data_IF_216092068432
#
_entry.id   IF_216092068432
#
_cell.length_a   1.000
_cell.length_b   1.000
_cell.length_c   1.000
_cell.angle_alpha   90.00
_cell.angle_beta   90.00
_cell.angle_gamma   90.00
#
_symmetry.space_group_name_H-M   'P 1'
#
loop_
_entity.id
_entity.type
_entity.pdbx_description
1 polymer ?
#
# COMPACT_ATOMS: atom_id res chain seq x y z
N UNK A 1 0.15 11.06 -16.86
CA UNK A 1 0.85 11.98 -15.44
C UNK A 1 1.44 11.38 -14.31
N UNK A 2 2.67 11.92 -13.95
CA UNK A 2 2.82 11.22 -12.60
C UNK A 2 2.28 12.05 -11.66
N UNK A 3 1.43 10.99 -10.79
CA UNK A 3 0.39 11.77 -9.92
C UNK A 3 1.55 11.18 -8.11
N UNK A 4 2.57 10.50 -8.29
CA UNK A 4 3.00 10.73 -7.16
C UNK A 4 4.67 10.47 -7.66
N UNK A 5 5.84 11.62 -7.04
CA UNK A 5 6.80 11.69 -7.37
C UNK A 5 7.42 11.68 -6.10
N UNK A 6 8.42 10.92 -5.76
CA UNK A 6 9.39 10.73 -4.93
C UNK A 6 10.50 10.60 -4.89
N UNK A 7 11.62 11.56 -4.61
CA UNK A 7 12.69 11.70 -5.27
C UNK A 7 14.16 12.23 -4.02
N UNK A 8 14.97 11.40 -3.93
CA UNK A 8 16.09 11.35 -2.63
C UNK A 8 15.51 11.10 -1.53
N UNK A 9 14.33 10.30 -1.25
CA UNK A 9 13.74 10.04 -0.02
C UNK A 9 14.19 9.83 0.93
N UNK A 10 14.43 10.71 2.16
CA UNK A 10 15.42 9.66 3.67
C UNK A 10 14.88 9.66 4.32
N UNK A 11 14.79 8.70 5.82
CA UNK A 11 14.17 8.76 7.09
C UNK A 11 15.47 8.26 7.85
N UNK A 12 16.06 8.80 9.26
CA UNK A 12 16.97 8.12 10.05
C UNK A 12 16.24 7.92 11.47
N UNK A 13 16.22 6.59 12.39
CA UNK A 13 15.83 6.43 13.37
C UNK A 13 17.32 6.31 14.43
N UNK A 14 17.02 6.34 15.64
CA UNK A 14 17.99 6.02 16.45
C UNK A 14 17.48 4.81 17.13
N UNK A 15 18.33 3.67 16.90
CA UNK A 15 18.24 2.24 17.26
C UNK A 15 17.37 2.14 18.82
N UNK A 16 16.53 1.66 19.45
CA UNK A 16 16.80 1.50 20.75
C UNK A 16 17.76 0.82 21.80
N UNK A 17 18.19 -0.34 21.06
CA UNK A 17 19.16 -1.31 21.60
C UNK A 17 20.30 -0.46 21.46
N UNK A 18 21.03 -0.09 20.41
CA UNK A 18 22.47 0.26 20.08
C UNK A 18 22.52 1.62 20.26
N UNK A 19 21.68 2.75 20.54
CA UNK A 19 21.44 3.94 20.53
C UNK A 19 22.49 3.97 19.19
N UNK A 20 22.16 3.92 18.05
CA UNK A 20 23.04 4.20 17.24
C UNK A 20 22.25 4.70 15.82
N UNK A 21 22.45 5.70 15.21
CA UNK A 21 21.73 6.12 14.27
C UNK A 21 21.19 4.89 12.58
N UNK A 22 20.29 4.77 12.13
CA UNK A 22 20.22 3.54 11.15
C UNK A 22 19.18 4.52 9.75
N UNK A 23 19.29 4.35 9.16
CA UNK A 23 18.73 5.06 7.92
C UNK A 23 17.15 3.76 7.54
N UNK A 24 16.41 4.26 7.89
CA UNK A 24 14.94 3.29 7.93
C UNK A 24 14.69 3.39 5.52
N UNK A 25 15.14 4.72 5.33
CA UNK A 25 15.25 5.01 3.98
C UNK A 25 16.45 5.71 3.76
N UNK A 26 17.16 5.37 2.71
CA UNK A 26 18.22 5.87 2.47
C UNK A 26 18.31 6.29 0.72
N UNK A 27 17.64 7.62 0.46
CA UNK A 27 17.97 8.53 -1.35
C UNK A 27 17.33 7.45 -2.16
N UNK A 28 15.68 7.16 -1.32
CA UNK A 28 14.97 6.33 -2.54
C UNK A 28 14.15 7.62 -3.32
N UNK A 29 14.27 6.94 -4.63
CA UNK A 29 13.45 7.47 -5.75
C UNK A 29 12.53 6.91 -6.78
N UNK A 30 11.34 7.44 -6.97
CA UNK A 30 10.36 6.66 -7.86
C UNK A 30 9.04 7.49 -8.50
N UNK A 31 8.13 6.99 -9.52
CA UNK A 31 7.20 7.68 -9.51
C UNK A 31 6.35 6.74 -9.95
N UNK A 32 4.94 7.21 -9.21
CA UNK A 32 3.91 6.13 -10.05
C UNK A 32 2.87 7.17 -10.67
N UNK A 33 2.35 6.64 -12.08
CA UNK A 33 1.71 7.22 -13.14
C UNK A 33 0.16 6.87 -12.75
N UNK A 34 -0.93 7.78 -12.86
CA UNK A 34 -2.51 7.61 -12.96
C UNK A 34 -2.59 6.43 -13.31
N UNK A 35 -3.78 5.68 -12.75
CA UNK A 35 -4.11 4.60 -12.72
C UNK A 35 -3.23 3.13 -12.68
N UNK A 36 -2.41 2.75 -12.68
CA UNK A 36 -0.94 2.30 -12.18
C UNK A 36 -1.52 1.54 -10.66
N UNK A 37 -1.06 0.21 -10.95
CA UNK A 37 -0.93 -0.37 -9.33
C UNK A 37 0.92 -0.73 -9.49
N UNK A 38 1.28 0.27 -8.25
CA UNK A 38 2.81 0.46 -7.71
C UNK A 38 2.85 -0.44 -6.60
N UNK A 39 4.05 -1.45 -6.47
CA UNK A 39 4.20 -1.99 -5.46
C UNK A 39 5.81 -1.77 -4.53
N UNK A 40 5.66 -2.03 -3.42
CA UNK A 40 6.92 -1.79 -2.80
C UNK A 40 7.23 -2.89 -2.28
N UNK A 41 8.00 -3.66 -2.73
CA UNK A 41 8.65 -5.19 -2.54
C UNK A 41 9.46 -5.18 -1.38
N UNK A 42 9.93 -6.12 -0.82
CA UNK A 42 10.59 -6.85 0.10
C UNK A 42 10.29 -7.12 1.61
N UNK A 43 11.13 -7.42 2.67
CA UNK A 43 11.14 -7.89 3.47
C UNK A 43 11.23 -7.34 4.40
N UNK A 44 10.43 -7.77 6.08
CA UNK A 44 10.02 -6.96 6.97
C UNK A 44 11.66 -6.49 7.38
N UNK A 45 11.37 -4.81 7.84
CA UNK A 45 12.54 -3.88 8.61
C UNK A 45 12.81 -3.66 7.26
N UNK A 46 12.78 -3.69 5.59
CA UNK A 46 13.36 -2.80 4.71
C UNK A 46 12.96 -1.69 4.06
N UNK A 47 12.27 -1.03 5.18
CA UNK A 47 11.76 0.45 5.07
C UNK A 47 10.33 0.71 3.98
N UNK A 48 9.71 -0.23 4.02
CA UNK A 48 8.42 0.21 2.78
C UNK A 48 7.35 1.26 3.50
N UNK A 49 6.88 0.12 5.08
CA UNK A 49 6.38 0.95 6.09
C UNK A 49 6.81 2.75 6.21
N UNK A 50 7.61 2.75 6.15
CA UNK A 50 8.50 4.02 6.76
C UNK A 50 8.62 5.03 5.13
N UNK A 51 8.28 4.29 3.89
CA UNK A 51 8.24 4.91 2.79
C UNK A 51 6.59 5.52 2.96
N UNK A 52 5.71 4.42 2.86
CA UNK A 52 4.51 4.44 3.15
C UNK A 52 3.77 5.99 3.93
N UNK A 53 4.27 5.65 5.30
CA UNK A 53 3.83 6.75 5.93
C UNK A 53 4.78 8.01 5.66
N UNK A 54 5.77 8.36 5.50
CA UNK A 54 5.99 9.86 4.54
C UNK A 54 5.24 10.02 3.21
N UNK A 55 4.84 9.61 2.47
CA UNK A 55 4.22 9.70 1.70
C UNK A 55 2.62 10.25 1.96
N UNK A 56 2.32 9.26 3.36
CA UNK A 56 1.14 9.53 3.82
C UNK A 56 0.60 11.05 4.70
N UNK A 57 2.28 11.68 4.71
CA UNK A 57 2.60 12.75 5.45
C UNK A 57 2.23 12.37 7.65
N UNK A 58 2.38 11.14 7.21
CA UNK A 58 1.98 10.77 8.64
C UNK A 58 3.34 10.10 9.47
N UNK A 59 4.47 10.65 9.09
CA UNK A 59 5.85 10.55 9.24
C UNK A 59 6.77 11.88 8.77
N UNK A 60 7.40 12.74 9.75
CA UNK A 60 8.23 13.34 8.66
C UNK A 60 9.55 13.61 7.61
N UNK A 61 9.73 13.78 6.91
CA UNK A 61 10.46 13.58 5.92
C UNK A 61 12.42 13.99 6.60
N UNK A 62 12.98 13.41 6.32
CA UNK A 62 14.53 14.11 6.64
C UNK A 62 15.47 14.66 5.99
N UNK A 63 15.18 14.19 4.66
CA UNK A 63 15.82 14.72 3.09
C UNK A 63 15.12 13.81 1.97
N UNK A 64 15.29 15.01 0.88
CA UNK A 64 14.32 14.64 -0.38
C UNK A 64 12.86 15.36 -0.17
N UNK A 65 11.84 14.86 -1.39
CA UNK A 65 10.92 15.47 -1.65
C UNK A 65 9.75 14.12 -2.04
N UNK A 66 8.75 14.49 -1.81
CA UNK A 66 7.12 13.32 -1.76
C UNK A 66 6.87 14.49 -2.32
N UNK A 67 6.30 14.72 -3.34
CA UNK A 67 5.12 15.31 -4.40
C UNK A 67 3.42 14.40 -4.81
N UNK A 68 2.78 14.76 -4.47
CA UNK A 68 1.39 14.06 -4.85
C UNK A 68 0.24 14.43 -5.18
N UNK A 69 -0.27 14.73 -7.02
CA UNK A 69 -0.82 15.69 -7.89
C UNK A 69 -0.38 16.79 -7.44
N UNK A 70 0.80 17.42 -7.49
CA UNK A 70 1.11 18.66 -7.42
C UNK A 70 1.71 18.96 -5.84
N UNK A 71 0.83 18.77 -5.06
CA UNK A 71 0.77 18.90 -3.72
C UNK A 71 2.39 18.57 -2.99
N UNK A 72 3.48 19.29 -2.27
CA UNK A 72 4.50 18.93 -1.66
C UNK A 72 4.05 18.18 -0.06
N UNK A 73 4.30 16.93 0.03
CA UNK A 73 3.76 16.74 1.15
C UNK A 73 3.96 16.99 2.41
N UNK A 74 5.11 17.35 2.25
CA UNK A 74 5.99 18.36 4.32
C UNK A 74 5.68 19.50 3.83
N UNK A 75 5.27 20.99 2.64
CA UNK A 75 4.28 22.18 2.77
C UNK A 75 2.89 21.83 2.99
N UNK A 76 2.24 20.74 2.56
CA UNK A 76 0.69 20.70 2.78
C UNK A 76 0.40 19.43 3.14
N UNK A 77 0.62 18.45 3.85
CA UNK A 77 0.07 17.08 4.74
C UNK A 77 -1.24 17.06 4.69
N UNK A 78 -1.87 17.60 5.30
CA UNK A 78 -3.34 18.30 5.00
C UNK A 78 -4.10 18.14 4.23
N UNK A 79 -3.60 19.11 2.94
CA UNK A 79 -4.35 18.83 1.48
C UNK A 79 -3.82 17.51 0.97
N UNK A 80 -2.80 16.94 1.28
CA UNK A 80 -2.46 15.51 0.70
C UNK A 80 -3.43 14.52 1.34
N UNK A 81 -3.35 14.53 2.36
CA UNK A 81 -4.61 13.80 3.32
C UNK A 81 -6.14 13.92 2.62
N UNK A 82 -6.24 15.03 1.96
CA UNK A 82 -7.74 14.60 1.56
C UNK A 82 -8.06 14.11 0.19
N UNK A 83 -7.01 14.27 -0.58
CA UNK A 83 -6.89 13.38 -1.92
C UNK A 83 -6.11 12.11 -1.53
N UNK A 84 -5.90 11.48 -0.59
CA UNK A 84 -5.53 10.03 -0.59
C UNK A 84 -6.23 9.18 0.48
N UNK A 85 -6.24 7.87 -0.12
CA UNK A 85 -6.87 6.60 0.95
C UNK A 85 -5.87 6.22 1.24
N UNK A 86 -6.03 5.42 2.50
CA UNK A 86 -5.13 4.69 3.48
C UNK A 86 -5.78 3.67 3.70
N UNK A 87 -5.10 2.23 3.70
CA UNK A 87 -5.66 1.52 4.35
C UNK A 87 -4.73 0.77 5.60
N UNK A 88 -5.18 1.58 6.85
CA UNK A 88 -4.70 0.87 8.16
C UNK A 88 -4.23 -0.21 7.94
N UNK A 89 -3.12 -0.78 8.57
CA UNK A 89 -2.71 -2.26 8.99
C UNK A 89 -3.53 -3.20 9.94
N UNK A 90 -3.71 -1.75 10.66
CA UNK A 90 -4.54 -2.07 12.39
C UNK A 90 -5.88 -1.31 12.56
N UNK A 91 -6.98 -1.77 12.15
CA UNK A 91 -7.91 -0.91 12.41
C UNK A 91 -9.06 -1.02 13.62
N UNK A 92 -8.96 -0.57 14.75
CA UNK A 92 -9.44 -0.13 15.75
C UNK A 92 -10.57 1.09 15.04
N UNK A 93 -12.10 -0.04 14.95
CA UNK A 93 -12.79 0.64 14.88
C UNK A 93 -14.49 1.13 16.62
N UNK A 94 -14.69 1.88 16.25
CA UNK A 94 -15.74 1.92 17.14
C UNK A 94 -16.91 0.56 16.84
N UNK A 95 -16.50 -0.07 18.16
CA UNK A 95 -17.45 -1.19 18.66
C UNK A 95 -19.29 -1.07 18.67
N UNK A 96 -19.31 0.05 19.03
CA UNK A 96 -21.05 0.31 19.30
C UNK A 96 -21.21 0.85 17.24
N UNK A 97 -20.78 1.03 16.50
CA UNK A 97 -21.50 1.29 15.47
C UNK A 97 -21.05 0.04 13.91
N UNK A 98 -22.12 0.61 13.36
CA UNK A 98 -22.54 -0.64 12.30
C UNK A 98 -21.63 0.06 11.04
N UNK A 99 -21.20 -1.11 10.25
CA UNK A 99 -20.49 -0.42 9.28
C UNK A 99 -20.69 0.75 8.13
N UNK A 100 -22.16 1.09 8.08
CA UNK A 100 -23.11 2.34 7.77
C UNK A 100 -22.18 3.28 8.53
N UNK A 101 -22.86 3.50 9.87
CA UNK A 101 -22.60 4.51 10.89
C UNK A 101 -21.43 4.94 10.71
N UNK A 102 -20.23 3.74 10.48
CA UNK A 102 -19.00 4.00 10.46
C UNK A 102 -18.39 4.52 9.46
N UNK A 103 -19.03 4.58 8.20
CA UNK A 103 -18.33 4.68 6.75
C UNK A 103 -19.66 6.65 6.66
N UNK A 104 -20.50 6.52 6.93
CA UNK A 104 -21.06 7.91 7.37
C UNK A 104 -20.12 8.74 8.09
N UNK A 105 -19.47 8.20 9.17
CA UNK A 105 -18.59 9.06 10.32
C UNK A 105 -17.72 9.28 9.32
N UNK A 106 -16.91 8.84 8.93
CA UNK A 106 -15.69 8.99 8.37
C UNK A 106 -15.84 9.99 7.40
N UNK A 107 -17.09 9.51 6.53
CA UNK A 107 -17.31 10.82 5.41
C UNK A 107 -17.12 12.26 6.01
N UNK A 108 -18.19 12.20 7.19
CA UNK A 108 -18.27 13.30 7.79
C UNK A 108 -17.06 14.24 8.30
N UNK A 109 -16.19 13.46 9.09
CA UNK A 109 -14.67 13.55 8.99
C UNK A 109 -14.32 14.66 7.95
N UNK A 110 -14.03 14.76 6.77
CA UNK A 110 -14.03 14.68 5.20
C UNK A 110 -15.07 15.59 4.65
N UNK A 111 -15.81 16.48 5.37
CA UNK A 111 -17.16 17.31 4.97
C UNK A 111 -17.68 16.52 4.04
N UNK A 112 -17.93 15.45 3.73
CA UNK A 112 -18.29 14.52 2.40
C UNK A 112 -19.68 13.83 2.98
N UNK A 113 -20.97 13.96 2.26
CA UNK A 113 -22.24 13.35 2.82
C UNK A 113 -21.96 12.12 1.50
N UNK A 114 -21.80 10.88 1.99
CA UNK A 114 -21.12 9.56 1.72
C UNK A 114 -22.84 8.63 1.41
N UNK A 115 -22.71 7.78 0.36
CA UNK A 115 -23.69 6.56 -0.19
C UNK A 115 -22.49 5.68 0.18
N UNK A 116 -23.09 5.24 1.99
CA UNK A 116 -22.70 3.95 2.43
C UNK A 116 -23.10 2.74 1.57
N UNK A 117 -23.80 2.59 1.02
CA UNK A 117 -24.02 1.59 0.65
C UNK A 117 -23.32 1.08 -0.77
N UNK A 118 -23.32 2.25 -1.38
CA UNK A 118 -22.91 2.19 -2.47
C UNK A 118 -20.98 1.86 -2.43
N UNK A 119 -20.39 2.47 -1.46
CA UNK A 119 -18.96 2.08 -0.92
C UNK A 119 -19.23 0.62 -0.42
N UNK A 120 -19.98 -0.02 0.19
CA UNK A 120 -20.06 -1.29 0.60
C UNK A 120 -20.26 -2.59 -0.60
N UNK A 121 -20.98 -1.98 -1.45
CA UNK A 121 -21.27 -2.82 -2.20
C UNK A 121 -20.04 -2.94 -3.56
N UNK A 122 -18.97 -1.83 -3.25
CA UNK A 122 -17.52 -1.66 -4.43
C UNK A 122 -17.08 -2.80 -3.37
N UNK A 123 -16.85 -2.82 -2.07
CA UNK A 123 -16.13 -3.71 -1.51
C UNK A 123 -16.78 -5.50 -1.15
N UNK A 124 -18.07 -5.81 -1.88
CA UNK A 124 -18.77 -6.81 -1.56
C UNK A 124 -18.81 -6.47 -0.03
N UNK A 125 -19.21 -6.04 0.57
CA UNK A 125 -20.17 -5.94 1.96
C UNK A 125 -21.48 -4.98 1.92
N UNK A 126 -22.49 -5.02 0.96
CA UNK A 126 -23.77 -4.63 0.88
C UNK A 126 -24.14 -5.07 2.33
N UNK A 127 -24.74 -6.87 1.99
CA UNK A 127 -25.34 -7.63 2.78
C UNK A 127 -25.29 -7.24 4.75
N UNK A 128 -23.49 -6.61 4.22
CA UNK A 128 -23.47 -6.89 5.87
C UNK A 128 -23.29 -5.16 7.31
N UNK A 129 -24.28 -4.88 5.35
CA UNK A 129 -24.30 -2.73 5.93
C UNK A 129 -24.91 -2.32 7.58
N UNK A 130 -25.53 -3.18 7.93
CA UNK A 130 -25.94 -3.29 9.41
C UNK A 130 -25.49 -3.82 10.67
N UNK A 131 -24.12 -4.83 10.26
CA UNK A 131 -23.40 -5.59 10.91
C UNK A 131 -22.28 -4.34 11.73
N UNK A 132 -21.53 -5.12 12.58
CA UNK A 132 -20.45 -4.53 13.30
C UNK A 132 -19.27 -5.01 12.90
N UNK A 133 -17.71 -3.98 12.96
CA UNK A 133 -16.83 -4.42 12.38
C UNK A 133 -16.30 -6.09 13.18
N UNK A 134 -16.74 -6.53 14.70
CA UNK A 134 -16.39 -7.46 15.41
C UNK A 134 -16.82 -8.69 14.49
N UNK A 135 -18.53 -8.61 14.11
CA UNK A 135 -18.61 -9.81 13.55
C UNK A 135 -18.32 -9.85 11.50
N UNK A 136 -17.27 -9.13 11.52
CA UNK A 136 -16.48 -9.58 10.01
C UNK A 136 -15.36 -10.22 10.26
N UNK A 137 -15.40 -11.23 9.28
CA UNK A 137 -14.38 -12.27 9.42
C UNK A 137 -12.98 -11.67 8.89
N UNK A 138 -11.65 -11.97 8.66
CA UNK A 138 -10.52 -11.63 8.62
C UNK A 138 -10.34 -10.53 7.15
N UNK A 139 -10.76 -11.12 6.25
CA UNK A 139 -10.92 -10.78 5.07
C UNK A 139 -11.87 -9.83 4.62
N UNK A 140 -12.95 -10.21 5.06
CA UNK A 140 -14.07 -8.53 5.55
C UNK A 140 -13.32 -7.60 5.84
N UNK A 141 -12.94 -7.51 6.95
CA UNK A 141 -12.26 -6.57 7.22
C UNK A 141 -11.55 -6.23 6.61
N UNK A 142 -10.65 -6.76 6.24
CA UNK A 142 -9.80 -5.74 5.05
C UNK A 142 -10.29 -5.65 4.05
N UNK A 143 -11.31 -5.51 3.77
CA UNK A 143 -12.12 -5.63 2.69
C UNK A 143 -13.38 -3.99 2.61
N UNK A 144 -13.78 -3.94 4.07
CA UNK A 144 -13.77 -2.66 5.14
C UNK A 144 -13.00 -1.97 5.18
N UNK A 145 -11.69 -1.84 5.54
CA UNK A 145 -11.02 -0.98 5.67
C UNK A 145 -10.61 -0.51 4.32
N UNK A 146 -10.51 -1.06 3.20
CA UNK A 146 -10.51 -0.30 2.04
C UNK A 146 -11.70 0.53 1.39
N UNK A 147 -13.24 0.15 2.04
CA UNK A 147 -14.10 0.84 1.95
C UNK A 147 -13.97 2.15 2.50
N UNK A 148 -13.78 2.27 3.89
CA UNK A 148 -13.12 3.50 4.55
C UNK A 148 -12.36 4.37 4.31
N UNK A 149 -10.93 3.97 3.52
CA UNK A 149 -10.31 4.51 2.61
C UNK A 149 -10.86 5.57 1.28
N UNK A 150 -11.79 5.03 0.88
CA UNK A 150 -12.68 4.92 -0.50
C UNK A 150 -13.83 6.36 0.05
N UNK A 151 -13.79 6.95 1.22
CA UNK A 151 -15.04 7.89 1.59
C UNK A 151 -14.36 9.14 1.44
N UNK A 152 -13.53 9.70 1.02
CA UNK A 152 -12.97 10.64 0.74
C UNK A 152 -13.18 10.72 -0.90
N UNK A 153 -13.17 10.01 -1.46
CA UNK A 153 -12.96 10.06 -3.41
C UNK A 153 -11.53 9.86 -3.94
N UNK A 154 -11.06 8.72 -2.92
CA UNK A 154 -8.92 9.36 -3.17
C UNK A 154 -8.82 9.35 -4.36
N UNK A 155 -8.00 10.25 -5.47
CA UNK A 155 -6.76 10.08 -6.68
C UNK A 155 -6.37 8.80 -5.99
N UNK A 156 -5.48 8.32 -5.12
CA UNK A 156 -4.41 7.37 -4.76
C UNK A 156 -4.59 7.39 -3.81
N UNK A 157 -4.89 5.25 -3.90
CA UNK A 157 -5.35 4.80 -2.72
C UNK A 157 -3.83 3.71 -2.14
N UNK A 158 -3.59 3.97 -0.79
CA UNK A 158 -2.59 3.43 -0.55
C UNK A 158 -2.93 1.93 0.30
N UNK A 159 -2.21 1.02 0.40
CA UNK A 159 -2.36 -0.14 0.78
C UNK A 159 -1.49 -0.66 1.54
N UNK A 160 -1.01 -0.94 2.86
CA UNK A 160 0.00 -1.36 3.59
C UNK A 160 -0.20 -3.25 4.14
N UNK A 161 0.88 -4.06 3.06
CA UNK A 161 0.79 -5.33 3.15
C UNK A 161 -1.12 -6.19 3.80
N UNK A 162 -1.94 -5.60 2.18
CA UNK A 162 -3.60 -6.02 2.33
C UNK A 162 -3.81 -7.25 2.42
N UNK A 163 -2.31 -8.29 2.28
CA UNK A 163 -2.66 -9.55 2.35
C UNK A 163 -2.66 -10.42 3.61
N UNK A 164 -2.07 -9.37 4.52
CA UNK A 164 -1.41 -10.28 5.40
C UNK A 164 -2.12 -11.24 6.37
N UNK A 165 -2.03 -12.08 6.82
CA UNK A 165 -2.42 -13.08 7.28
C UNK A 165 -3.89 -13.33 7.31
N UNK A 166 -4.21 -13.17 5.77
CA UNK A 166 -5.18 -13.94 5.29
C UNK A 166 -4.95 -15.20 4.87
N UNK A 167 -6.45 -16.32 5.01
CA UNK A 167 -6.67 -17.22 4.06
C UNK A 167 -6.40 -16.98 2.79
N UNK A 168 -6.11 -18.59 1.75
CA UNK A 168 -5.61 -18.41 0.27
C UNK A 168 -6.75 -18.02 -0.44
N UNK A 169 -8.29 -18.29 -0.13
CA UNK A 169 -9.39 -17.92 -0.25
C UNK A 169 -9.49 -16.32 -0.17
N UNK A 170 -9.38 -16.04 0.93
CA UNK A 170 -9.63 -14.59 1.31
C UNK A 170 -8.74 -13.28 0.24
N UNK A 171 -7.34 -13.75 0.44
CA UNK A 171 -6.58 -13.36 -0.28
C UNK A 171 -6.77 -13.32 -1.89
N UNK A 172 -7.11 -14.04 -2.41
CA UNK A 172 -7.54 -14.04 -3.72
C UNK A 172 -9.11 -13.36 -4.58
N UNK A 173 -9.83 -13.22 -3.12
CA UNK A 173 -11.21 -12.26 -3.80
C UNK A 173 -10.52 -10.83 -3.48
N UNK A 174 -9.75 -10.54 -2.13
CA UNK A 174 -9.08 -8.90 -2.18
C UNK A 174 -8.30 -8.55 -3.49
N UNK A 175 -7.50 -9.79 -3.56
CA UNK A 175 -6.65 -9.05 -5.17
C UNK A 175 -7.68 -8.76 -6.34
N UNK A 176 -8.92 -9.48 -6.67
CA UNK A 176 -9.87 -9.72 -7.32
C UNK A 176 -10.26 -7.91 -7.54
N UNK A 177 -10.49 -7.57 -5.83
CA UNK A 177 -11.41 -6.37 -5.56
C UNK A 177 -10.38 -5.43 -5.63
N UNK A 178 -8.90 -5.31 -5.58
CA UNK A 178 -7.63 -4.70 -5.96
C UNK A 178 -7.55 -4.31 -7.14
N UNK A 179 -8.14 -4.93 -8.51
CA UNK A 179 -7.89 -5.01 -9.66
C UNK A 179 -8.88 -4.57 -10.48
N UNK A 180 -10.55 -4.89 -9.73
CA UNK A 180 -11.34 -4.00 -9.97
C UNK A 180 -11.71 -2.52 -9.67
N UNK A 181 -10.81 -2.43 -8.56
CA UNK A 181 -10.83 -0.59 -8.14
C UNK A 181 -9.93 -0.09 -9.50
N UNK A 182 -8.86 -0.68 -9.57
CA UNK A 182 -7.76 -0.42 -10.48
C UNK A 182 -8.63 -0.42 -11.92
N UNK A 183 -9.12 -1.11 -12.44
CA UNK A 183 -9.39 -1.19 -13.44
C UNK A 183 -10.79 0.06 -14.08
N UNK A 184 -11.87 0.24 -12.46
CA UNK A 184 -12.52 1.39 -12.52
C UNK A 184 -11.64 2.68 -12.40
N UNK A 185 -10.62 2.69 -12.74
CA UNK A 185 -9.26 4.03 -13.12
C UNK A 185 -8.63 4.91 -11.51
N UNK A 186 -8.63 3.82 -10.66
CA UNK A 186 -7.80 4.28 -9.15
C UNK A 186 -6.78 3.63 -9.81
N UNK A 187 -6.01 4.66 -9.31
CA UNK A 187 -4.58 4.24 -8.98
C UNK A 187 -4.21 4.12 -7.41
N UNK A 188 -3.16 2.82 -7.35
CA UNK A 188 -2.83 2.28 -6.03
C UNK A 188 -1.33 1.85 -5.91
N UNK A 189 -0.98 2.22 -4.74
CA UNK A 189 -0.13 1.91 -4.44
C UNK A 189 0.34 0.96 -2.82
N UNK A 190 0.82 0.02 -3.20
CA UNK A 190 1.03 -1.33 -2.02
C UNK A 190 2.10 -1.22 -1.80
N UNK A 191 2.49 -1.78 -0.27
CA UNK A 191 3.86 -2.71 0.34
C UNK A 191 3.33 -4.24 0.40
N UNK A 192 4.17 -4.44 -0.06
CA UNK A 192 4.36 -6.59 0.25
C UNK A 192 5.66 -7.01 0.67
N UNK A 193 5.58 -8.01 1.14
CA UNK A 193 6.88 -9.29 1.21
C UNK A 193 6.07 -10.84 0.18
N UNK A 194 5.35 -10.53 -0.06
CA UNK A 194 4.64 -11.20 -0.93
C UNK A 194 5.16 -11.47 -2.53
N UNK A 195 5.73 -11.91 -3.16
CA UNK A 195 6.50 -12.13 -4.79
C UNK A 195 4.90 -12.38 -5.70
N UNK A 196 4.31 -13.30 -5.08
CA UNK A 196 2.84 -13.67 -6.08
C UNK A 196 1.92 -12.36 -6.21
N UNK A 197 1.61 -11.97 -4.98
CA UNK A 197 0.59 -10.53 -4.85
C UNK A 197 1.61 -9.72 -5.93
N UNK A 198 2.44 -9.24 -5.65
CA UNK A 198 3.46 -8.27 -6.76
C UNK A 198 3.37 -8.61 -7.72
N UNK A 199 3.90 -9.65 -8.74
CA UNK A 199 3.61 -10.36 -9.68
C UNK A 199 2.22 -10.05 -10.67
N UNK A 200 1.16 -10.63 -9.57
CA UNK A 200 0.04 -10.59 -9.64
C UNK A 200 -0.67 -9.05 -9.94
N UNK A 201 -0.63 -8.40 -9.45
CA UNK A 201 -1.53 -7.20 -8.97
C UNK A 201 -0.71 -6.09 -9.86
N UNK A 202 0.83 -5.86 -9.58
CA UNK A 202 1.12 -4.85 -9.82
C UNK A 202 1.91 -4.59 -11.30
N UNK A 203 1.94 -3.47 -12.36
CA UNK A 203 2.32 -2.94 -13.08
C UNK A 203 3.58 -2.75 -13.31
N UNK A 204 4.48 -2.43 -11.64
CA UNK A 204 6.11 -1.85 -11.62
C UNK A 204 5.64 -2.21 -10.06
N UNK A 205 7.09 -2.61 -10.04
CA UNK A 205 7.56 -2.90 -8.58
C UNK A 205 8.89 -2.68 -8.27
N UNK A 206 9.13 -1.56 -7.30
CA UNK A 206 10.36 -1.56 -6.70
C UNK A 206 10.28 -2.62 -5.45
N UNK A 207 11.74 -3.24 -5.62
CA UNK A 207 12.32 -4.62 -4.88
C UNK A 207 13.31 -3.07 -4.13
N UNK A 208 12.72 -2.92 -2.33
CA UNK A 208 13.47 -2.52 -1.40
C UNK A 208 14.24 -3.62 -1.01
N UNK A 209 15.20 -3.00 -0.08
CA UNK A 209 16.23 -3.81 0.65
C UNK A 209 17.26 -2.68 1.27
N UNK A 210 17.30 -2.73 2.49
CA UNK A 210 17.98 -2.18 3.95
C UNK A 210 18.27 -0.72 3.80
N UNK A 211 16.25 -0.17 3.63
CA UNK A 211 16.35 1.44 2.94
C UNK A 211 16.63 1.94 1.49
N UNK A 212 16.85 0.94 0.59
CA UNK A 212 17.45 1.30 -0.66
C UNK A 212 16.29 0.05 -1.22
N UNK A 213 16.27 0.95 -2.68
CA UNK A 213 15.46 0.27 -3.72
C UNK A 213 16.65 -0.15 -5.00
N UNK A 214 16.85 -1.72 -4.98
CA UNK A 214 18.44 -2.19 -5.17
C UNK A 214 17.57 -3.15 -6.83
N UNK A 215 16.77 -3.01 -7.40
CA UNK A 215 15.34 -2.70 -8.63
C UNK A 215 14.33 -2.16 -8.75
N UNK A 216 14.26 -2.01 -10.04
CA UNK A 216 12.87 -1.56 -10.48
C UNK A 216 12.32 -1.68 -11.71
N UNK A 217 11.32 -1.74 -11.77
CA UNK A 217 10.13 -2.40 -13.01
C UNK A 217 9.45 -3.10 -13.51
N UNK A 218 8.81 -3.66 -14.54
CA UNK A 218 7.30 -4.53 -14.59
C UNK A 218 8.26 -5.78 -14.06
N UNK A 219 6.85 -6.24 -13.04
CA UNK A 219 7.99 -7.94 -12.66
C UNK A 219 8.11 -8.45 -13.67
N UNK A 220 7.41 -9.26 -14.82
CA UNK A 220 7.86 -9.88 -16.12
C UNK A 220 8.90 -9.47 -16.42
N UNK A 221 9.80 -7.83 -16.61
CA UNK A 221 10.77 -7.77 -16.98
C UNK A 221 12.10 -7.59 -15.94
N UNK A 222 11.68 -7.73 -14.95
CA UNK A 222 12.77 -7.85 -13.46
C UNK A 222 12.99 -9.50 -13.66
N UNK A 223 12.32 -10.30 -14.09
CA UNK A 223 12.50 -11.67 -13.76
C UNK A 223 13.14 -12.30 -15.30
N UNK A 224 12.61 -11.67 -16.54
CA UNK A 224 13.50 -11.78 -17.28
C UNK A 224 15.03 -11.26 -17.21
N UNK A 225 15.21 -10.46 -16.46
CA UNK A 225 16.69 -10.14 -16.24
C UNK A 225 17.70 -10.36 -15.22
N UNK A 226 16.92 -10.74 -14.22
CA UNK A 226 17.42 -11.27 -13.10
C UNK A 226 17.09 -12.97 -13.00
N UNK A 227 16.29 -13.66 -13.21
CA UNK A 227 16.26 -14.98 -12.97
C UNK A 227 17.08 -15.89 -13.84
N UNK A 228 17.71 -16.40 -13.83
CA UNK A 228 18.92 -17.36 -14.03
C UNK A 228 18.04 -18.77 -14.13
N UNK A 229 17.30 -19.25 -13.55
CA UNK A 229 16.84 -20.60 -13.22
C UNK A 229 16.56 -21.36 -14.36
N UNK A 230 16.82 -22.64 -14.57
CA UNK A 230 16.58 -23.37 -15.82
C UNK A 230 15.26 -23.76 -15.74
N UNK A 231 14.16 -22.92 -14.53
CA UNK A 231 12.94 -23.40 -14.55
C UNK A 231 12.30 -22.14 -15.89
N UNK A 232 11.05 -23.46 -16.30
CA UNK A 232 10.29 -22.85 -17.41
C UNK A 232 9.30 -21.81 -17.03
N UNK A 233 9.45 -20.85 -15.83
CA UNK A 233 8.55 -19.90 -15.15
C UNK A 233 9.61 -19.57 -14.00
N UNK A 234 10.23 -18.50 -14.26
CA UNK A 234 10.76 -17.46 -13.32
C UNK A 234 9.85 -16.58 -12.30
N UNK A 235 10.19 -16.19 -11.89
CA UNK A 235 9.74 -15.54 -10.57
C UNK A 235 10.32 -14.46 -9.70
N UNK A 236 9.76 -13.90 -9.24
CA UNK A 236 10.36 -12.43 -8.51
C UNK A 236 11.20 -12.87 -6.68
N UNK A 237 10.53 -13.80 -6.60
CA UNK A 237 11.49 -14.50 -5.10
C UNK A 237 12.94 -15.16 -5.71
N UNK A 238 12.97 -15.87 -7.02
CA UNK A 238 14.71 -15.46 -7.46
C UNK A 238 15.15 -14.39 -7.91
N UNK A 239 14.39 -13.69 -8.71
CA UNK A 239 15.20 -12.15 -8.57
C UNK A 239 15.20 -11.41 -7.23
N UNK A 240 14.85 -11.28 -6.21
CA UNK A 240 15.38 -11.01 -4.83
C UNK A 240 16.58 -11.83 -4.01
N UNK A 241 16.42 -13.25 -4.41
CA UNK A 241 18.07 -13.93 -4.38
C UNK A 241 18.53 -13.36 -4.96
N UNK A 242 18.75 -13.40 -6.09
CA UNK A 242 19.56 -12.66 -6.93
C UNK A 242 20.28 -11.08 -6.70
N UNK A 243 19.64 -10.87 -6.38
CA UNK A 243 19.90 -9.65 -5.65
C UNK A 243 20.96 -8.95 -4.44
N UNK A 244 20.19 -10.16 -3.84
CA UNK A 244 20.37 -9.97 -2.19
C UNK A 244 21.47 -11.14 -1.75
N UNK A 245 21.37 -12.29 -2.51
CA UNK A 245 22.20 -13.62 -2.04
C UNK A 245 21.20 -14.08 -0.76
N UNK A 246 20.48 -13.84 -0.27
CA UNK A 246 19.78 -14.06 0.82
C UNK A 246 18.24 -14.98 0.46
N UNK A 247 17.70 -15.29 1.34
CA UNK A 247 16.26 -15.93 1.11
C UNK A 247 15.37 -14.74 2.03
N UNK A 248 14.16 -14.48 1.78
CA UNK A 248 13.39 -13.17 2.12
C UNK A 248 13.06 -13.54 3.78
N UNK A 249 13.51 -14.65 4.24
CA UNK A 249 13.18 -15.19 5.61
C UNK A 249 13.75 -15.87 6.54
N UNK A 250 14.87 -15.40 6.19
CA UNK A 250 16.16 -15.34 7.10
C UNK A 250 16.31 -14.54 8.08
#
# INVERSE_FOLDING_TARGET
MDILKVEDLQKSYVSPETKENFNAVDGISFYLNETQIYGILGPNGAGKTTTLEMIEGLTDIDGGCVIVDGIDVSSDPYAVKQIIGVQLKSNEYFDSLSLEELLKLFGKLYGNEINAEALLEKVDLVEKIHAKPEELSGGQKQRFSIACALVNEPKVLFLDEPTTGLDPQAKHNLWALIKELNQSGMTIMLTTHNMEEAETLCHNVAIMNKGKIIAEGKPNDLIKKYDSSDDEKGNLENVFLYLTGKELFD
#
